data_IF_083897792071
#
_entry.id   IF_083897792071
#
_cell.length_a   1.000
_cell.length_b   1.000
_cell.length_c   1.000
_cell.angle_alpha   90.00
_cell.angle_beta   90.00
_cell.angle_gamma   90.00
#
_symmetry.space_group_name_H-M   'P 1'
#
loop_
_entity.id
_entity.type
_entity.pdbx_description
1 polymer ?
#
# COMPACT_ATOMS: atom_id res chain seq x y z
N UNK A 1 11.05 6.78 -32.25
CA UNK A 1 11.56 6.13 -31.24
C UNK A 1 12.55 7.34 -30.38
N UNK A 2 12.01 7.34 -28.72
CA UNK A 2 13.34 7.93 -28.02
C UNK A 2 13.72 7.10 -27.41
N UNK A 3 15.18 7.32 -27.19
CA UNK A 3 15.37 6.22 -25.78
C UNK A 3 16.26 6.87 -25.15
N UNK A 4 16.04 6.77 -23.59
CA UNK A 4 16.87 7.22 -22.57
C UNK A 4 17.44 6.06 -21.78
N UNK A 5 18.55 5.74 -21.96
CA UNK A 5 18.87 4.71 -20.98
C UNK A 5 17.98 3.45 -21.17
N UNK A 6 17.32 2.42 -20.15
CA UNK A 6 16.64 1.42 -20.55
C UNK A 6 15.27 1.56 -20.73
N UNK A 7 14.68 2.86 -21.30
CA UNK A 7 13.84 2.88 -21.36
C UNK A 7 13.51 3.86 -22.41
N UNK A 8 12.35 3.26 -23.15
CA UNK A 8 11.79 3.19 -24.86
C UNK A 8 10.45 3.85 -25.06
N UNK A 9 10.37 4.44 -25.93
CA UNK A 9 8.89 4.63 -26.35
C UNK A 9 9.25 4.50 -27.77
N UNK A 10 8.13 4.06 -28.21
CA UNK A 10 7.72 3.51 -29.88
C UNK A 10 7.55 5.09 -30.74
N UNK A 11 6.37 5.27 -30.02
CA UNK A 11 5.58 6.37 -30.56
C UNK A 11 5.35 7.43 -29.24
N UNK A 12 5.35 8.75 -29.71
CA UNK A 12 5.04 9.75 -29.42
C UNK A 12 4.43 11.01 -30.05
N UNK A 13 3.26 11.78 -29.83
CA UNK A 13 2.72 12.27 -30.40
C UNK A 13 2.41 13.71 -29.39
N UNK A 14 2.13 14.86 -30.01
CA UNK A 14 2.11 15.82 -28.74
C UNK A 14 1.26 16.97 -30.24
N UNK A 15 0.29 17.05 -29.31
CA UNK A 15 -0.47 18.37 -30.24
C UNK A 15 -0.61 19.32 -29.39
N UNK A 16 -0.75 20.69 -30.09
CA UNK A 16 -0.79 21.96 -28.75
C UNK A 16 -1.71 22.69 -29.76
N UNK A 17 -2.35 23.58 -28.85
CA UNK A 17 -3.43 24.25 -29.82
C UNK A 17 -3.60 25.69 -28.47
N UNK A 18 -3.29 27.20 -28.96
CA UNK A 18 -3.12 28.39 -28.21
C UNK A 18 -4.05 29.14 -28.62
N UNK A 19 -5.22 29.25 -27.88
CA UNK A 19 -6.36 30.04 -28.17
C UNK A 19 -6.41 30.79 -26.36
N UNK A 20 -5.39 31.69 -26.39
CA UNK A 20 -5.66 32.09 -24.31
C UNK A 20 -5.26 31.24 -23.69
N UNK A 21 -5.64 30.00 -23.54
CA UNK A 21 -5.35 28.55 -22.60
C UNK A 21 -4.64 27.95 -23.74
N UNK A 22 -3.10 27.04 -23.34
CA UNK A 22 -2.63 26.19 -23.97
C UNK A 22 -3.47 25.24 -23.74
N UNK A 23 -4.00 24.45 -24.71
CA UNK A 23 -4.00 22.90 -24.99
C UNK A 23 -2.98 21.75 -25.13
N UNK A 24 -2.74 20.64 -24.37
CA UNK A 24 -1.91 20.02 -25.03
C UNK A 24 -2.25 18.47 -24.95
N UNK A 25 -2.31 17.74 -25.76
CA UNK A 25 -2.50 16.07 -26.04
C UNK A 25 -1.32 15.43 -26.45
N UNK A 26 -1.05 14.43 -25.05
CA UNK A 26 0.23 13.33 -25.41
C UNK A 26 -0.43 11.96 -25.72
N UNK A 27 0.12 11.71 -26.72
CA UNK A 27 -0.41 10.41 -27.09
C UNK A 27 0.96 9.19 -26.72
N UNK A 28 1.45 8.34 -26.23
CA UNK A 28 2.82 7.60 -26.15
C UNK A 28 2.02 6.19 -26.60
N UNK A 29 3.14 5.22 -27.22
CA UNK A 29 2.45 3.81 -27.47
C UNK A 29 3.47 3.18 -27.01
N UNK A 30 3.66 1.97 -26.45
CA UNK A 30 4.28 1.17 -26.33
C UNK A 30 5.59 1.16 -25.30
N UNK A 31 5.24 2.04 -24.41
CA UNK A 31 6.62 2.07 -23.21
C UNK A 31 7.18 1.02 -22.31
N UNK A 32 8.09 1.19 -22.47
CA UNK A 32 9.14 0.10 -21.72
C UNK A 32 9.80 1.07 -20.67
N UNK A 33 9.58 0.85 -19.53
CA UNK A 33 10.27 1.33 -18.14
C UNK A 33 11.38 0.33 -17.22
N UNK A 34 12.07 0.24 -17.82
CA UNK A 34 13.05 -1.04 -17.33
C UNK A 34 11.76 -2.03 -17.45
N UNK A 35 11.95 -2.71 -16.18
CA UNK A 35 10.98 -3.82 -16.03
C UNK A 35 9.09 -3.98 -16.41
N UNK A 36 8.99 -2.81 -16.48
CA UNK A 36 7.54 -2.34 -16.78
C UNK A 36 7.43 -2.15 -18.15
N UNK A 37 5.82 -2.40 -18.36
CA UNK A 37 5.79 -2.01 -19.99
C UNK A 37 3.89 -1.61 -19.64
N UNK A 38 4.11 -0.72 -20.83
CA UNK A 38 3.00 0.37 -21.08
C UNK A 38 2.43 -0.06 -22.10
N UNK A 39 1.26 0.00 -22.84
CA UNK A 39 0.87 -0.21 -23.47
C UNK A 39 0.30 1.09 -24.09
N UNK A 40 0.01 2.02 -23.49
CA UNK A 40 -0.49 3.49 -24.08
C UNK A 40 -0.22 4.63 -22.96
N UNK A 41 -0.04 5.90 -22.57
CA UNK A 41 -0.81 6.94 -22.07
C UNK A 41 -1.29 7.86 -23.11
N UNK A 42 -2.71 8.15 -22.70
CA UNK A 42 -3.07 9.22 -22.92
C UNK A 42 -3.35 10.23 -21.97
N UNK A 43 -3.13 11.55 -22.41
CA UNK A 43 -3.31 12.70 -21.48
C UNK A 43 -3.36 13.80 -22.17
N UNK A 44 -4.47 14.74 -21.76
CA UNK A 44 -4.89 15.86 -22.28
C UNK A 44 -4.47 17.02 -20.77
N UNK A 45 -4.15 18.03 -21.28
CA UNK A 45 -4.15 18.98 -20.40
C UNK A 45 -4.17 20.18 -20.71
N UNK A 46 -5.15 22.20 -19.98
CA UNK A 46 -4.78 22.75 -19.53
C UNK A 46 -3.98 23.10 -19.39
N UNK A 47 -3.08 24.61 -19.95
CA UNK A 47 -1.57 25.04 -19.77
C UNK A 47 -2.26 26.62 -19.38
N UNK A 48 -2.17 26.98 -18.57
CA UNK A 48 -1.82 28.57 -17.89
C UNK A 48 -0.16 28.92 -17.09
N UNK A 49 -0.07 30.15 -17.37
CA UNK A 49 1.10 30.41 -16.32
C UNK A 49 1.19 30.12 -15.06
N UNK A 50 0.10 29.49 -14.32
CA UNK A 50 -0.38 29.49 -12.90
C UNK A 50 -0.30 28.20 -12.84
N UNK A 51 -1.13 27.48 -13.61
CA UNK A 51 -1.59 26.05 -13.30
C UNK A 51 -1.44 25.10 -15.12
N UNK A 52 -1.04 23.88 -14.09
CA UNK A 52 -1.31 22.77 -14.97
C UNK A 52 -2.59 22.15 -14.97
N UNK A 53 -3.42 21.69 -15.54
CA UNK A 53 -4.78 20.73 -15.34
C UNK A 53 -4.36 19.41 -16.12
N UNK A 54 -4.11 18.27 -15.70
CA UNK A 54 -4.45 16.95 -16.21
C UNK A 54 -6.56 16.75 -16.20
N UNK A 55 -6.55 17.28 -17.41
CA UNK A 55 -8.41 17.27 -17.53
C UNK A 55 -8.98 15.37 -17.55
N UNK A 56 -8.01 14.97 -18.66
CA UNK A 56 -8.15 13.20 -19.18
C UNK A 56 -6.82 12.49 -19.16
N UNK A 57 -6.32 11.52 -17.86
CA UNK A 57 -5.51 11.11 -18.14
C UNK A 57 -5.88 9.54 -18.42
N UNK A 58 -5.19 8.82 -19.28
CA UNK A 58 -5.45 7.46 -19.13
C UNK A 58 -4.19 6.58 -19.29
N UNK A 59 -4.27 5.34 -18.55
CA UNK A 59 -3.12 4.92 -18.59
C UNK A 59 -3.43 3.35 -18.66
N UNK A 60 -2.72 2.49 -19.89
CA UNK A 60 -3.01 1.07 -20.46
C UNK A 60 -1.48 0.55 -19.92
N UNK A 61 -1.35 -0.39 -18.95
CA UNK A 61 -0.34 -1.59 -18.92
C UNK A 61 -0.87 -2.82 -19.55
N UNK A 62 -0.76 -3.68 -19.38
CA UNK A 62 -0.52 -4.93 -19.89
C UNK A 62 -2.48 -5.43 -20.10
N UNK A 63 -2.37 -4.74 -18.59
CA UNK A 63 -4.06 -5.50 -18.31
C UNK A 63 -4.59 -3.68 -17.76
N UNK A 64 -6.12 -3.96 -17.78
CA UNK A 64 -6.77 -2.30 -17.39
C UNK A 64 -6.71 -1.39 -17.89
N UNK A 65 -7.07 -0.72 -16.40
CA UNK A 65 -7.03 0.88 -17.73
C UNK A 65 -6.80 1.82 -16.01
N UNK A 66 -5.89 2.68 -15.78
CA UNK A 66 -5.68 3.49 -14.90
C UNK A 66 -6.30 5.16 -15.69
N UNK A 67 -7.26 5.89 -14.52
CA UNK A 67 -7.71 7.09 -15.19
C UNK A 67 -6.73 7.95 -14.27
N UNK A 68 -6.75 8.97 -14.48
CA UNK A 68 -6.01 10.18 -13.86
C UNK A 68 -6.43 11.66 -14.09
N UNK A 69 -6.65 12.34 -13.21
CA UNK A 69 -7.32 13.56 -13.19
C UNK A 69 -6.11 14.73 -11.83
N UNK A 70 -6.42 15.49 -12.24
CA UNK A 70 -5.23 16.55 -11.15
C UNK A 70 -4.90 17.68 -11.87
N UNK A 71 -4.05 18.24 -10.75
CA UNK A 71 -3.61 19.75 -11.66
C UNK A 71 -2.15 20.11 -10.70
N UNK A 72 -1.20 20.40 -11.04
CA UNK A 72 0.07 21.21 -10.79
C UNK A 72 0.31 22.63 -10.64
N UNK A 73 0.68 23.30 -9.48
CA UNK A 73 1.09 24.84 -10.02
C UNK A 73 2.63 24.59 -9.74
N UNK A 74 2.90 24.96 -11.04
CA UNK A 74 4.27 25.02 -11.56
C UNK A 74 5.41 26.07 -10.16
N UNK A 75 5.15 27.21 -9.85
CA UNK A 75 6.11 28.31 -8.94
C UNK A 75 5.64 27.63 -7.56
N UNK A 76 4.89 26.42 -6.95
CA UNK A 76 4.94 26.44 -5.69
C UNK A 76 5.30 24.64 -5.55
N UNK A 77 5.34 24.10 -7.04
CA UNK A 77 5.41 22.33 -7.01
C UNK A 77 3.75 21.58 -6.75
N UNK A 78 3.23 22.55 -6.01
CA UNK A 78 2.35 22.22 -5.46
C UNK A 78 0.83 20.91 -6.37
N UNK A 79 0.25 20.01 -5.74
CA UNK A 79 -0.34 18.93 -6.78
C UNK A 79 -1.95 18.54 -6.15
N UNK A 80 -2.42 18.07 -6.97
CA UNK A 80 -3.51 17.61 -6.67
C UNK A 80 -3.77 16.39 -7.99
N UNK A 81 -4.22 14.82 -7.63
CA UNK A 81 -4.37 14.20 -7.89
C UNK A 81 -5.26 13.55 -7.72
N UNK A 82 -6.37 12.92 -8.57
CA UNK A 82 -7.74 11.37 -8.49
C UNK A 82 -7.01 10.47 -9.60
N UNK A 83 -7.39 9.31 -8.69
CA UNK A 83 -6.97 8.07 -9.65
C UNK A 83 -7.91 7.28 -9.68
N UNK A 84 -8.00 6.13 -10.46
CA UNK A 84 -8.91 5.01 -10.10
C UNK A 84 -8.51 3.62 -11.03
N UNK A 85 -7.79 2.93 -10.76
CA UNK A 85 -7.69 1.88 -11.44
C UNK A 85 -8.07 0.58 -11.97
N UNK A 86 -8.85 0.20 -12.67
CA UNK A 86 -9.38 -1.34 -13.03
C UNK A 86 -9.54 -2.22 -13.63
N UNK A 87 -9.74 -3.42 -13.64
CA UNK A 87 -9.52 -4.77 -13.93
C UNK A 87 -7.55 -4.73 -14.22
N UNK A 88 -6.98 -4.45 -13.61
CA UNK A 88 -5.50 -4.49 -13.35
C UNK A 88 -4.60 -5.62 -12.64
N UNK A 89 -3.57 -6.34 -12.89
CA UNK A 89 -2.84 -7.48 -12.69
C UNK A 89 -2.01 -7.18 -11.39
N UNK A 90 -1.85 -6.85 -10.87
CA UNK A 90 -0.83 -5.79 -9.41
C UNK A 90 0.60 -6.70 -9.63
N UNK A 91 0.51 -7.73 -10.51
CA UNK A 91 2.13 -8.06 -10.34
C UNK A 91 2.68 -7.12 -11.66
N UNK A 92 1.63 -5.87 -12.28
CA UNK A 92 2.76 -5.27 -13.83
C UNK A 92 2.95 -4.20 -13.06
N UNK A 93 2.31 -3.86 -11.60
CA UNK A 93 3.23 -2.79 -10.90
C UNK A 93 4.00 -2.96 -9.58
N UNK A 94 3.72 -4.46 -8.98
CA UNK A 94 4.66 -4.72 -8.36
C UNK A 94 5.31 -6.29 -8.40
N UNK A 95 5.95 -6.39 -9.34
CA UNK A 95 6.35 -7.71 -9.85
C UNK A 95 6.83 -8.41 -8.81
N UNK A 96 6.57 -9.59 -8.93
CA UNK A 96 7.36 -10.51 -8.07
C UNK A 96 6.92 -10.07 -6.10
N UNK A 97 6.23 -9.51 -5.93
CA UNK A 97 5.73 -8.59 -4.60
C UNK A 97 4.05 -9.12 -4.23
N UNK A 98 3.17 -9.30 -5.29
CA UNK A 98 1.47 -9.34 -5.08
C UNK A 98 1.24 -10.21 -6.46
N UNK A 99 0.46 -11.24 -6.81
CA UNK A 99 -0.20 -11.26 -7.75
C UNK A 99 -1.90 -11.24 -7.59
N UNK A 100 -2.47 -10.98 -9.16
CA UNK A 100 -4.06 -11.13 -8.70
C UNK A 100 -4.70 -9.56 -9.12
N UNK A 101 -5.99 -9.73 -9.36
CA UNK A 101 -6.79 -8.82 -10.18
C UNK A 101 -6.40 -7.52 -9.14
N UNK A 102 -6.48 -6.19 -9.50
CA UNK A 102 -6.29 -5.26 -8.34
C UNK A 102 -7.19 -4.39 -8.79
N UNK A 103 -7.94 -3.64 -8.25
CA UNK A 103 -9.06 -2.29 -8.07
C UNK A 103 -8.35 -1.25 -7.19
N UNK A 104 -8.06 -0.06 -7.53
CA UNK A 104 -8.02 0.98 -6.68
C UNK A 104 -8.39 2.28 -7.19
N UNK A 105 -8.95 3.00 -6.14
CA UNK A 105 -9.41 4.13 -6.06
C UNK A 105 -8.50 5.66 -4.99
N UNK A 106 -8.84 6.83 -5.55
CA UNK A 106 -7.94 7.65 -4.29
C UNK A 106 -7.87 9.16 -4.80
N UNK A 107 -7.57 10.19 -3.97
CA UNK A 107 -7.44 11.34 -4.24
C UNK A 107 -6.04 11.60 -3.09
N UNK A 108 -4.63 12.18 -3.88
CA UNK A 108 -3.74 12.43 -3.19
C UNK A 108 -3.49 14.53 -3.57
N UNK A 109 -2.74 14.92 -2.59
CA UNK A 109 -2.30 15.70 -3.17
C UNK A 109 -0.76 16.08 -2.24
N UNK A 110 0.01 16.94 -2.83
CA UNK A 110 1.35 17.21 -2.31
C UNK A 110 2.64 18.10 -2.85
N UNK A 111 3.55 18.40 -2.61
CA UNK A 111 4.86 19.37 -3.19
C UNK A 111 5.65 18.45 -3.84
N UNK A 112 5.31 18.76 -5.01
CA UNK A 112 7.00 18.02 -6.09
C UNK A 112 8.31 18.34 -5.28
N UNK A 113 9.11 18.32 -5.01
CA UNK A 113 10.75 18.60 -4.45
C UNK A 113 10.95 19.31 -5.56
N UNK A 114 12.05 20.29 -5.24
CA UNK A 114 12.40 20.94 -6.10
C UNK A 114 14.31 20.88 -5.95
N UNK A 115 14.51 21.32 -6.77
CA UNK A 115 15.74 20.72 -6.66
C UNK A 115 16.13 19.91 -7.91
N UNK A 116 18.05 19.93 -8.52
CA UNK A 116 18.21 18.90 -9.37
C UNK A 116 18.98 17.86 -8.59
N UNK A 117 18.69 17.61 -7.63
CA UNK A 117 18.92 15.80 -7.04
C UNK A 117 17.54 15.28 -7.27
N UNK A 118 18.24 14.00 -7.81
CA UNK A 118 16.91 12.78 -7.85
C UNK A 118 16.41 12.60 -6.19
N UNK A 119 15.18 13.22 -6.49
CA UNK A 119 14.86 12.51 -5.39
C UNK A 119 14.36 11.46 -4.52
N UNK A 120 14.24 10.75 -3.33
CA UNK A 120 14.42 9.86 -2.81
C UNK A 120 12.84 9.71 -2.28
N UNK A 121 12.14 8.59 -2.11
CA UNK A 121 11.14 8.32 -1.80
C UNK A 121 10.64 9.03 -0.29
N UNK A 122 10.94 9.11 0.29
CA UNK A 122 10.87 10.28 1.72
C UNK A 122 10.65 11.83 1.41
N UNK A 123 11.60 12.17 0.41
CA UNK A 123 11.23 13.69 -0.69
C UNK A 123 9.62 13.86 -0.99
N UNK A 124 9.19 12.93 -1.48
CA UNK A 124 7.82 12.82 -2.24
C UNK A 124 7.10 12.59 -1.43
N UNK A 125 6.81 11.98 -0.12
CA UNK A 125 6.05 11.39 0.88
C UNK A 125 5.97 12.45 1.85
N UNK A 126 7.15 13.44 1.99
CA UNK A 126 7.12 14.85 3.00
C UNK A 126 5.39 15.31 3.31
N UNK A 127 4.90 15.76 2.34
CA UNK A 127 4.10 16.43 2.06
C UNK A 127 2.85 15.68 1.60
N UNK A 128 2.84 14.36 1.37
CA UNK A 128 2.32 13.79 0.66
C UNK A 128 0.75 13.13 1.63
N UNK A 129 -0.32 13.86 1.12
CA UNK A 129 -1.72 13.54 1.79
C UNK A 129 -2.68 13.27 1.17
N UNK A 130 -3.63 12.33 1.38
CA UNK A 130 -4.98 12.09 0.85
C UNK A 130 -5.67 10.72 1.10
N UNK A 131 -6.45 10.37 0.17
CA UNK A 131 -7.01 8.82 0.76
C UNK A 131 -7.15 7.73 -0.51
N UNK A 132 -6.62 6.86 -0.02
CA UNK A 132 -6.69 5.61 -1.35
C UNK A 132 -7.21 4.57 -0.32
N UNK A 133 -8.54 3.99 -1.48
CA UNK A 133 -8.80 2.65 -1.41
C UNK A 133 -8.42 1.87 -2.42
N UNK A 134 -8.04 0.49 -1.49
CA UNK A 134 -7.84 -0.83 -2.26
C UNK A 134 -8.30 -2.22 -1.97
N UNK A 135 -8.49 -2.99 -3.09
CA UNK A 135 -8.97 -4.41 -3.36
C UNK A 135 -8.19 -5.39 -4.71
N UNK A 136 -8.00 -6.08 -3.73
CA UNK A 136 -7.42 -7.49 -4.54
C UNK A 136 -7.92 -8.78 -4.51
N UNK A 137 -8.05 -9.46 -5.18
CA UNK A 137 -9.35 -10.82 -5.29
C UNK A 137 -8.34 -11.73 -6.04
N UNK A 138 -8.58 -12.98 -5.28
CA UNK A 138 -8.28 -14.10 -5.83
C UNK A 138 -6.49 -14.16 -6.43
N UNK A 139 -5.77 -14.12 -5.88
CA UNK A 139 -4.05 -13.75 -5.87
C UNK A 139 -3.21 -14.55 -4.80
N UNK A 140 -2.23 -14.20 -4.81
CA UNK A 140 -0.88 -14.85 -3.80
C UNK A 140 0.16 -13.69 -3.57
N UNK A 141 0.75 -13.48 -2.72
CA UNK A 141 1.47 -13.23 -2.12
C UNK A 141 3.43 -14.35 -2.46
N UNK A 142 3.93 -14.15 -3.43
CA UNK A 142 4.68 -14.98 -3.47
C UNK A 142 6.11 -14.97 -2.87
N UNK A 143 6.10 -14.05 -2.25
CA UNK A 143 7.52 -13.69 -1.09
C UNK A 143 7.03 -12.94 0.17
N UNK A 144 7.30 -13.46 0.86
CA UNK A 144 6.10 -13.10 2.05
C UNK A 144 6.73 -11.92 2.81
N UNK A 145 8.27 -11.52 2.73
CA UNK A 145 8.79 -10.23 3.27
C UNK A 145 8.33 -10.51 4.94
N UNK A 146 7.84 -9.29 4.94
CA UNK A 146 7.44 -8.31 6.22
C UNK A 146 6.54 -9.77 6.77
N UNK A 147 5.72 -10.32 5.61
CA UNK A 147 4.27 -11.34 6.04
C UNK A 147 5.07 -12.70 7.33
N UNK A 148 6.39 -12.72 6.68
CA UNK A 148 7.08 -13.85 7.45
C UNK A 148 7.29 -14.08 8.56
N UNK A 149 7.24 -12.99 9.21
CA UNK A 149 7.78 -12.82 10.62
C UNK A 149 6.19 -13.16 11.22
N UNK A 150 5.17 -12.61 11.18
CA UNK A 150 3.99 -12.81 11.34
C UNK A 150 2.99 -14.23 11.21
N UNK A 151 3.57 -14.63 9.93
CA UNK A 151 3.38 -15.74 10.22
C UNK A 151 3.74 -17.18 10.80
N UNK A 152 5.23 -16.95 10.92
CA UNK A 152 6.25 -17.52 11.90
C UNK A 152 5.51 -17.49 13.42
N UNK A 153 5.27 -16.36 13.89
CA UNK A 153 4.31 -16.47 15.36
C UNK A 153 3.42 -17.19 15.60
N UNK A 154 1.84 -16.97 14.19
CA UNK A 154 0.64 -17.40 14.12
C UNK A 154 0.93 -19.20 14.37
N UNK A 155 1.64 -19.64 12.23
CA UNK A 155 1.93 -20.67 12.86
C UNK A 155 2.97 -21.25 12.11
N UNK A 156 4.09 -21.92 12.61
CA UNK A 156 5.67 -21.71 12.01
C UNK A 156 5.27 -22.98 10.87
N UNK A 157 4.62 -23.76 10.56
CA UNK A 157 3.76 -24.94 9.36
C UNK A 157 3.69 -23.94 8.49
N UNK A 158 2.68 -23.01 9.02
CA UNK A 158 1.87 -22.35 7.21
C UNK A 158 3.10 -21.68 7.27
N UNK A 159 3.72 -21.03 7.28
CA UNK A 159 5.32 -20.16 7.40
C UNK A 159 6.25 -20.73 6.57
N UNK A 160 6.36 -21.92 6.99
CA UNK A 160 7.32 -22.77 5.99
C UNK A 160 6.35 -23.19 4.67
N UNK A 161 5.57 -23.35 4.91
CA UNK A 161 5.04 -23.70 3.30
C UNK A 161 4.88 -22.83 2.85
N UNK A 162 4.41 -21.65 3.18
CA UNK A 162 3.99 -20.42 2.12
C UNK A 162 5.46 -19.36 1.87
N UNK A 163 6.63 -19.72 2.19
CA UNK A 163 7.83 -19.60 1.78
C UNK A 163 8.15 -20.29 0.57
N UNK A 164 7.70 -21.66 0.53
CA UNK A 164 7.90 -22.46 -0.71
C UNK A 164 7.06 -22.32 -2.04
N UNK A 165 5.71 -21.95 -1.20
CA UNK A 165 4.88 -21.77 -2.83
C UNK A 165 3.86 -20.33 -2.37
N UNK A 166 4.20 -19.35 -1.94
CA UNK A 166 3.39 -17.92 -1.43
C UNK A 166 2.46 -18.37 -0.62
N UNK A 167 1.57 -17.43 0.15
CA UNK A 167 0.43 -16.83 0.61
C UNK A 167 -0.85 -16.98 -0.15
N UNK A 168 -1.77 -17.60 -0.27
CA UNK A 168 -2.78 -17.49 -1.52
C UNK A 168 -4.13 -16.47 -0.60
N UNK A 169 -4.78 -15.66 -0.93
CA UNK A 169 -5.88 -15.07 -0.68
C UNK A 169 -6.89 -14.81 -1.54
N UNK A 170 -8.37 -14.97 -0.90
CA UNK A 170 -9.17 -14.66 -1.52
C UNK A 170 -9.34 -13.05 -1.88
N UNK A 171 -9.44 -12.67 -0.89
CA UNK A 171 -9.26 -10.87 -0.61
C UNK A 171 -8.30 -10.20 0.16
N UNK A 172 -8.03 -9.20 -0.17
CA UNK A 172 -7.18 -8.30 0.50
C UNK A 172 -7.47 -6.75 -0.11
N UNK A 173 -7.24 -5.99 0.86
CA UNK A 173 -7.97 -4.60 1.07
C UNK A 173 -8.09 -3.67 1.99
N UNK A 174 -8.38 -2.32 2.28
CA UNK A 174 -8.91 -1.66 2.99
C UNK A 174 -8.86 0.23 2.39
N UNK A 175 -9.19 0.45 3.49
CA UNK A 175 -9.08 1.97 2.83
C UNK A 175 -7.66 2.64 3.98
N UNK A 176 -6.77 3.79 2.79
CA UNK A 176 -6.24 4.47 4.03
C UNK A 176 -5.88 5.80 3.36
N UNK A 177 -6.17 6.26 4.85
CA UNK A 177 -5.75 7.73 5.15
C UNK A 177 -4.18 8.09 5.06
N UNK A 178 -3.92 9.33 4.16
CA UNK A 178 -2.69 9.93 4.21
C UNK A 178 -2.38 11.26 4.61
N UNK A 179 -1.39 11.44 5.74
CA UNK A 179 -1.27 12.69 5.99
C UNK A 179 -0.10 12.61 6.71
N UNK A 180 0.44 14.08 5.62
CA UNK A 180 1.88 14.28 5.65
C UNK A 180 2.97 12.93 5.64
N UNK A 181 2.87 12.10 4.57
CA UNK A 181 3.34 10.94 4.41
C UNK A 181 3.81 9.76 5.45
N UNK A 182 2.30 10.21 6.74
CA UNK A 182 1.96 9.10 7.12
C UNK A 182 0.22 8.28 6.30
N UNK A 183 0.58 7.08 6.95
CA UNK A 183 -0.32 6.37 5.83
C UNK A 183 -1.13 5.72 7.52
N UNK A 184 -2.29 6.00 7.30
CA UNK A 184 -3.37 5.46 8.43
C UNK A 184 -4.29 4.51 8.14
N UNK A 185 -4.58 3.18 8.38
CA UNK A 185 -5.54 2.33 8.51
C UNK A 185 -6.12 1.58 9.39
N UNK A 186 -7.76 1.31 9.41
CA UNK A 186 -8.19 1.39 10.71
C UNK A 186 -9.32 0.23 10.54
N UNK A 187 -9.45 -0.70 8.62
CA UNK A 187 -10.49 -1.66 8.27
C UNK A 187 -9.21 -2.51 7.17
N UNK A 188 -7.90 -2.46 7.03
CA UNK A 188 -7.22 -3.51 6.30
C UNK A 188 -7.47 -4.76 6.40
N UNK A 189 -7.97 -5.39 5.45
CA UNK A 189 -8.57 -7.33 5.73
C UNK A 189 -7.36 -8.08 4.69
N UNK A 190 -7.16 -9.20 4.87
CA UNK A 190 -6.97 -9.97 4.09
C UNK A 190 -7.56 -11.27 4.81
N UNK A 191 -8.25 -11.76 3.74
CA UNK A 191 -9.03 -13.38 3.80
C UNK A 191 -7.97 -14.36 3.04
N UNK A 192 -7.98 -15.36 3.25
CA UNK A 192 -6.87 -16.52 2.91
C UNK A 192 -7.15 -18.13 3.60
N UNK A 193 -7.11 -18.87 2.69
CA UNK A 193 -7.74 -20.20 3.17
C UNK A 193 -6.51 -20.42 4.42
N UNK A 194 -5.89 -19.90 4.94
CA UNK A 194 -4.60 -20.50 5.85
C UNK A 194 -4.95 -19.17 6.89
N UNK A 195 -5.14 -17.80 6.56
CA UNK A 195 -5.00 -17.26 7.97
C UNK A 195 -6.26 -16.27 7.47
N UNK A 196 -7.23 -15.61 8.74
CA UNK A 196 -7.87 -14.17 8.11
C UNK A 196 -6.95 -13.30 9.09
N UNK A 197 -6.74 -11.67 8.13
CA UNK A 197 -5.85 -10.77 9.17
C UNK A 197 -6.51 -9.48 9.17
N UNK A 198 -6.51 -8.55 10.07
CA UNK A 198 -7.53 -7.75 10.21
C UNK A 198 -6.31 -6.98 10.69
N UNK A 199 -5.98 -5.40 10.01
CA UNK A 199 -4.60 -4.78 10.57
C UNK A 199 -4.87 -2.92 10.59
N UNK A 200 -4.57 -2.46 11.54
CA UNK A 200 -5.10 -1.36 12.43
C UNK A 200 -3.72 -0.76 12.47
N UNK A 201 -3.70 0.52 12.20
CA UNK A 201 -2.25 1.05 12.84
C UNK A 201 -1.63 2.10 11.50
N UNK A 202 -0.52 2.42 11.48
CA UNK A 202 0.07 3.90 11.20
C UNK A 202 1.69 3.16 10.22
N UNK A 203 2.37 3.89 9.05
CA UNK A 203 3.45 3.41 8.69
C UNK A 203 3.89 5.01 8.08
N UNK A 204 4.89 5.20 8.51
CA UNK A 204 5.76 7.05 8.35
C UNK A 204 6.52 6.17 7.41
N UNK A 205 6.02 6.90 5.90
CA UNK A 205 7.06 6.65 5.10
C UNK A 205 8.24 7.15 5.31
N UNK A 206 8.47 8.75 5.61
CA UNK A 206 9.32 9.60 5.75
C UNK A 206 10.03 8.95 6.41
N UNK A 207 9.40 8.15 7.56
CA UNK A 207 11.05 8.18 9.22
C UNK A 207 10.92 6.79 8.67
N UNK A 208 10.52 5.94 7.45
CA UNK A 208 10.74 4.54 7.67
C UNK A 208 10.70 3.76 9.05
N UNK A 209 9.11 3.63 9.51
CA UNK A 209 8.28 3.49 10.78
C UNK A 209 6.85 3.08 10.70
N UNK A 210 6.86 1.87 11.43
CA UNK A 210 5.65 0.93 11.15
C UNK A 210 5.32 1.22 12.94
N UNK A 211 3.52 0.92 13.02
CA UNK A 211 3.16 0.67 14.68
C UNK A 211 2.18 0.27 14.40
N UNK A 212 1.56 -1.10 14.18
CA UNK A 212 0.34 -1.81 13.96
C UNK A 212 -0.18 -2.80 14.64
N UNK A 213 -1.42 -3.25 15.08
CA UNK A 213 -2.22 -3.91 15.47
C UNK A 213 -2.59 -5.03 14.24
N UNK A 214 -2.29 -6.16 14.44
CA UNK A 214 -2.63 -7.45 13.76
C UNK A 214 -3.59 -8.48 14.73
N UNK A 215 -5.13 -8.58 14.33
CA UNK A 215 -5.95 -9.24 14.78
C UNK A 215 -5.52 -10.58 13.76
N UNK A 216 -5.53 -12.16 13.85
CA UNK A 216 -5.31 -12.99 13.42
C UNK A 216 -6.12 -13.66 13.91
N UNK A 217 -6.52 -15.00 12.94
CA UNK A 217 -7.54 -15.73 13.19
C UNK A 217 -6.78 -16.97 11.95
N UNK A 218 -5.81 -17.86 12.54
CA UNK A 218 -5.46 -19.14 12.11
C UNK A 218 -6.78 -20.12 11.81
N UNK A 219 -6.79 -20.55 10.43
CA UNK A 219 -7.70 -21.36 9.70
C UNK A 219 -7.31 -22.84 9.77
N UNK A 220 -6.02 -23.05 9.27
CA UNK A 220 -5.53 -24.55 9.31
C UNK A 220 -4.93 -25.18 11.01
N UNK A 221 -5.37 -24.82 11.78
CA UNK A 221 -4.17 -25.12 13.09
C UNK A 221 -4.84 -26.96 13.10
N UNK A 222 -4.04 -27.51 12.95
CA UNK A 222 -3.76 -29.28 13.25
C UNK A 222 -3.52 -29.09 14.95
N UNK A 223 -4.54 -29.80 15.56
CA UNK A 223 -4.57 -30.02 17.15
C UNK A 223 -3.07 -30.45 17.59
N UNK A 224 -2.35 -30.98 17.55
CA UNK A 224 -1.53 -31.27 17.68
C UNK A 224 0.34 -30.13 17.84
N UNK A 225 0.31 -28.85 17.22
CA UNK A 225 1.14 -28.50 17.08
C UNK A 225 0.88 -27.83 18.06
N UNK A 226 -0.53 -27.23 18.55
CA UNK A 226 -0.56 -26.17 19.27
C UNK A 226 0.38 -25.73 20.78
N UNK A 227 0.41 -27.08 21.04
CA UNK A 227 1.58 -27.51 22.46
C UNK A 227 2.42 -27.21 22.74
N UNK A 228 3.28 -26.66 21.39
CA UNK A 228 4.50 -26.60 21.14
C UNK A 228 5.30 -25.36 20.80
N UNK A 229 3.78 -24.57 20.91
CA UNK A 229 4.72 -22.60 21.26
C UNK A 229 4.29 -22.39 22.34
N UNK A 230 5.82 -21.94 23.11
CA UNK A 230 5.78 -21.85 24.16
C UNK A 230 4.70 -20.65 25.01
N UNK A 231 5.05 -19.53 23.68
CA UNK A 231 3.76 -18.47 24.01
C UNK A 231 2.00 -18.84 23.85
N UNK A 232 1.66 -19.30 23.13
CA UNK A 232 0.65 -19.85 22.78
C UNK A 232 0.03 -20.93 23.84
N UNK A 233 0.92 -21.58 24.36
CA UNK A 233 0.23 -22.46 25.09
C UNK A 233 -0.39 -21.64 26.58
N UNK A 234 -0.25 -20.41 27.32
CA UNK A 234 -0.42 -19.44 28.16
C UNK A 234 -1.46 -18.83 27.40
N UNK A 235 -1.31 -18.17 26.30
CA UNK A 235 -2.19 -17.57 25.75
C UNK A 235 -4.00 -17.91 25.56
N UNK A 236 -3.90 -19.77 25.18
CA UNK A 236 -4.34 -20.71 24.75
C UNK A 236 -5.37 -21.02 25.84
N UNK A 237 -4.93 -20.99 27.19
CA UNK A 237 -5.33 -21.44 28.62
C UNK A 237 -6.35 -21.38 29.13
N UNK A 238 -8.04 -20.67 28.03
CA UNK A 238 -9.30 -20.36 28.47
C UNK A 238 -10.16 -20.70 28.12
N UNK A 239 -10.29 -21.27 26.26
CA UNK A 239 -11.14 -21.37 25.42
C UNK A 239 -11.61 -22.75 25.39
N UNK A 240 -12.72 -22.68 26.08
CA UNK A 240 -13.77 -23.89 25.46
C UNK A 240 -13.78 -24.21 24.38
N UNK A 241 -13.84 -25.39 24.07
CA UNK A 241 -14.38 -26.12 23.04
C UNK A 241 -14.30 -25.65 21.66
N UNK A 242 -14.03 -25.88 20.32
CA UNK A 242 -14.35 -25.57 19.26
C UNK A 242 -14.92 -24.44 18.71
N UNK A 243 -13.87 -23.07 19.26
CA UNK A 243 -14.15 -21.46 19.07
C UNK A 243 -12.97 -20.99 18.11
N UNK A 244 -13.20 -20.32 16.53
CA UNK A 244 -11.67 -19.64 15.99
C UNK A 244 -10.90 -18.97 17.19
N UNK A 245 -10.03 -19.65 17.21
CA UNK A 245 -8.85 -18.70 17.79
C UNK A 245 -8.14 -17.18 16.87
N UNK A 246 -8.58 -16.73 18.01
CA UNK A 246 -7.87 -15.16 17.71
C UNK A 246 -6.72 -15.00 18.55
N UNK A 247 -5.57 -14.38 17.51
CA UNK A 247 -4.49 -14.15 18.16
C UNK A 247 -3.86 -12.81 17.79
N UNK A 248 -3.45 -11.72 18.55
CA UNK A 248 -3.15 -10.44 18.13
C UNK A 248 -1.78 -9.99 18.31
N UNK A 249 -1.19 -9.32 17.51
CA UNK A 249 0.45 -9.25 17.60
C UNK A 249 0.59 -7.47 17.17
N UNK A 250 1.19 -7.30 18.42
CA UNK A 250 1.75 -5.68 17.73
C UNK A 250 3.21 -5.84 16.65
N UNK A 251 3.11 -4.64 15.73
CA UNK A 251 3.95 -4.72 15.08
C UNK A 251 4.26 -3.48 15.23
N UNK A 252 5.85 -3.21 15.46
CA UNK A 252 6.43 -2.16 15.40
C UNK A 252 7.61 -2.33 14.61
N UNK A 253 8.46 -1.25 15.34
CA UNK A 253 9.65 -0.73 14.47
C UNK A 253 9.96 -0.01 13.14
N UNK A 254 10.70 -0.86 12.40
CA UNK A 254 10.95 0.04 11.01
C UNK A 254 10.27 -0.76 9.90
N UNK A 255 9.75 0.17 9.12
CA UNK A 255 8.72 -0.52 8.06
C UNK A 255 9.66 -1.16 6.57
N UNK A 256 10.80 -1.26 6.62
CA UNK A 256 11.43 -2.27 6.20
C UNK A 256 11.89 -3.47 6.62
N UNK A 257 12.17 -3.57 7.71
CA UNK A 257 12.52 -4.57 9.04
C UNK A 257 11.60 -4.39 10.32
N UNK A 258 10.15 -5.00 10.44
CA UNK A 258 9.51 -4.44 11.39
C UNK A 258 9.95 -6.07 12.47
N UNK A 259 9.26 -5.36 13.45
CA UNK A 259 9.68 -6.49 15.16
C UNK A 259 7.73 -6.71 15.29
N UNK A 260 7.93 -7.90 15.53
CA UNK A 260 6.33 -8.61 15.66
C UNK A 260 6.38 -8.97 17.16
N UNK A 261 5.53 -8.67 18.10
CA UNK A 261 5.30 -8.93 19.47
C UNK A 261 3.79 -9.86 19.56
N UNK A 262 3.40 -10.91 20.31
CA UNK A 262 2.61 -11.56 20.13
C UNK A 262 1.49 -10.54 21.56
N UNK A 263 0.26 -10.24 21.69
CA UNK A 263 0.13 -9.53 22.90
C UNK A 263 -1.00 -10.93 23.78
N UNK A 264 -0.55 -10.66 24.74
CA UNK A 264 -1.84 -11.56 25.52
C UNK A 264 -3.06 -11.60 25.68
N UNK A 265 -3.80 -11.99 25.54
CA UNK A 265 -5.62 -12.19 25.70
C UNK A 265 -6.17 -10.93 26.79
N UNK A 266 -5.55 -11.25 27.98
CA UNK A 266 -6.08 -9.99 29.37
C UNK A 266 -5.76 -8.84 29.11
N UNK A 267 -4.89 -8.04 27.88
CA UNK A 267 -4.68 -6.69 27.22
C UNK A 267 -5.50 -6.51 26.63
N UNK A 268 -6.74 -7.42 26.01
CA UNK A 268 -7.85 -6.80 25.25
C UNK A 268 -8.94 -6.77 25.84
N UNK A 269 -9.10 -6.12 26.69
CA UNK A 269 -10.54 -5.71 27.90
C UNK A 269 -10.71 -4.39 27.12
N UNK A 270 -9.80 -3.38 26.71
CA UNK A 270 -10.45 -2.58 25.92
C UNK A 270 -10.49 -2.53 24.23
N UNK A 271 -11.46 -2.34 23.90
CA UNK A 271 -11.93 -2.64 22.67
C UNK A 271 -10.71 -2.27 21.28
N UNK A 272 -10.28 -2.77 20.37
CA UNK A 272 -9.29 -2.99 19.27
C UNK A 272 -8.99 -1.46 18.96
N UNK A 273 -10.00 -0.70 18.92
CA UNK A 273 -9.75 0.97 18.67
C UNK A 273 -9.35 1.46 19.81
N UNK A 274 -9.62 1.18 21.20
CA UNK A 274 -8.69 1.95 22.07
C UNK A 274 -7.65 2.00 22.47
N UNK A 275 -7.28 0.71 22.26
CA UNK A 275 -5.69 0.96 22.51
C UNK A 275 -5.20 1.80 21.23
N UNK A 276 -5.14 1.68 20.25
CA UNK A 276 -4.62 2.37 19.28
C UNK A 276 -5.15 4.01 19.49
N UNK A 277 -6.17 4.57 19.71
CA UNK A 277 -6.94 5.47 19.98
C UNK A 277 -5.96 6.08 21.37
N UNK A 278 -5.18 5.34 22.51
CA UNK A 278 -4.21 5.58 23.44
C UNK A 278 -2.61 6.17 22.80
N UNK A 279 -2.38 5.26 21.55
CA UNK A 279 -1.80 5.24 20.71
C UNK A 279 -0.88 6.37 19.49
N UNK A 280 -2.15 6.48 19.24
CA UNK A 280 -2.51 7.66 18.01
C UNK A 280 -2.91 9.00 18.41
N UNK A 281 -3.45 8.93 19.62
CA UNK A 281 -3.71 9.82 20.67
C UNK A 281 -2.16 10.12 20.90
N UNK A 282 -0.66 9.71 21.10
CA UNK A 282 0.20 10.61 21.72
C UNK A 282 0.28 12.04 21.49
N UNK A 283 0.33 13.16 22.24
CA UNK A 283 0.11 14.38 22.51
C UNK A 283 0.95 14.94 21.34
N UNK A 284 0.54 16.15 20.47
CA UNK A 284 1.08 16.52 19.10
C UNK A 284 2.38 17.36 19.50
N UNK A 285 2.77 17.66 21.32
CA UNK A 285 3.93 18.07 21.99
C UNK A 285 5.25 16.96 21.28
N UNK A 286 5.45 16.27 20.63
CA UNK A 286 7.01 15.50 20.75
C UNK A 286 7.49 16.01 19.16
N UNK A 287 6.82 17.09 18.46
CA UNK A 287 7.41 17.58 17.02
C UNK A 287 7.80 18.83 16.97
N UNK A 288 8.23 19.15 18.72
CA UNK A 288 8.65 20.65 18.51
C UNK A 288 9.44 20.55 19.63
N UNK A 289 10.77 20.20 18.95
CA UNK A 289 12.30 20.62 19.24
C UNK A 289 12.94 21.78 18.72
N UNK A 290 13.00 22.86 19.08
CA UNK A 290 13.57 23.95 18.67
C UNK A 290 14.69 24.11 17.95
#
# INVERSE_FOLDING_TARGET
>A
KLVLEDRQIESAKVDFTTAGTTQAQVDLEKINLGDRKLKKVSAHFNITSEKIVLTNGKVWPMSGLINLAGNLKPESGSYSMKFKGDKLKVEELLPEKLKGPLQFFGALTGTLPQGNAAPGLPDYSRDLSGNIKLKLVDGAIPQLGAVEGLLTILNPTTALNAQKEGLSYEYMGGDFKIIKGVVHTDNFEMKSPQVNMNVVGKANLVEDSVLAQVKAMPLQMLDKTLKAIPLLGQILGGGKKGGLIEIYVKVDGKLSSPSYMPLPHKSLTEKPGNILKGIINLPENLTGGK
#
